data_IF_593489172920
#
_entry.id   IF_593489172920
#
_cell.length_a   1.000
_cell.length_b   1.000
_cell.length_c   1.000
_cell.angle_alpha   90.00
_cell.angle_beta   90.00
_cell.angle_gamma   90.00
#
_symmetry.space_group_name_H-M   'P 1'
#
loop_
_entity.id
_entity.type
_entity.pdbx_description
1 polymer ?
#
# COMPACT_ATOMS: atom_id res chain seq x y z
N UNK A 1 -18.34 -16.67 -6.43
CA UNK A 1 -17.75 -16.12 -5.41
C UNK A 1 -16.95 -14.58 -5.74
N UNK A 2 -16.02 -14.93 -6.15
CA UNK A 2 -15.28 -13.47 -6.42
C UNK A 2 -15.82 -12.46 -7.13
N UNK A 3 -16.81 -12.84 -8.06
CA UNK A 3 -17.51 -11.80 -8.90
C UNK A 3 -18.44 -11.31 -8.04
N UNK A 4 -19.13 -12.13 -7.40
CA UNK A 4 -19.91 -11.75 -5.95
C UNK A 4 -19.83 -10.95 -4.86
N UNK A 5 -18.50 -11.46 -4.85
CA UNK A 5 -17.46 -10.56 -3.93
C UNK A 5 -17.08 -8.87 -4.37
N UNK A 6 -16.55 -8.71 -5.32
CA UNK A 6 -16.93 -7.71 -5.56
C UNK A 6 -18.04 -6.92 -6.26
N UNK A 7 -18.86 -7.32 -6.74
CA UNK A 7 -20.55 -6.53 -6.70
C UNK A 7 -21.07 -6.35 -5.19
N UNK A 8 -21.05 -7.20 -4.30
CA UNK A 8 -21.41 -7.13 -3.06
C UNK A 8 -20.59 -6.39 -2.13
N UNK A 9 -19.50 -5.84 -2.01
CA UNK A 9 -18.30 -4.63 -1.71
C UNK A 9 -18.08 -4.16 -1.93
N UNK A 10 -18.18 -3.49 -3.40
CA UNK A 10 -17.76 -2.48 -3.78
C UNK A 10 -18.10 -1.96 -4.87
N UNK A 11 -19.86 -2.71 -5.42
CA UNK A 11 -20.66 -2.52 -6.27
C UNK A 11 -19.75 -2.62 -8.03
N UNK A 12 -18.36 -3.50 -7.76
CA UNK A 12 -17.80 -3.61 -9.43
C UNK A 12 -18.39 -4.74 -9.92
N UNK A 13 -19.10 -4.05 -11.19
CA UNK A 13 -19.40 -5.54 -12.14
C UNK A 13 -17.86 -6.19 -12.74
N UNK A 14 -17.85 -7.45 -12.40
CA UNK A 14 -16.92 -7.94 -12.71
C UNK A 14 -15.14 -7.24 -12.59
N UNK A 15 -14.00 -7.41 -13.53
CA UNK A 15 -12.62 -7.39 -13.25
C UNK A 15 -12.68 -5.70 -14.20
N UNK A 16 -13.59 -5.31 -15.32
CA UNK A 16 -13.42 -4.17 -16.04
C UNK A 16 -15.11 -3.37 -15.58
N UNK A 17 -15.56 -3.49 -14.64
CA UNK A 17 -16.45 -2.85 -14.31
C UNK A 17 -17.54 -2.70 -14.96
N UNK A 18 -17.77 -3.54 -15.98
CA UNK A 18 -18.77 -3.61 -16.82
C UNK A 18 -19.23 -4.99 -17.65
N UNK A 19 -18.73 -6.14 -16.74
CA UNK A 19 -19.43 -7.61 -17.13
C UNK A 19 -18.81 -8.14 -17.61
N UNK A 20 -17.24 -8.10 -17.66
CA UNK A 20 -16.59 -8.79 -18.52
C UNK A 20 -16.85 -10.30 -17.95
N UNK A 21 -17.17 -11.16 -18.65
CA UNK A 21 -17.54 -12.80 -18.77
C UNK A 21 -16.02 -13.94 -18.19
N UNK A 22 -16.00 -14.27 -17.07
CA UNK A 22 -14.73 -14.42 -16.95
C UNK A 22 -15.50 -15.91 -17.27
N UNK A 23 -13.24 -16.39 -17.88
CA UNK A 23 -14.10 -17.83 -18.50
C UNK A 23 -12.93 -18.77 -17.67
N UNK A 24 -13.10 -19.77 -17.35
CA UNK A 24 -12.18 -20.69 -16.60
C UNK A 24 -12.12 -22.10 -17.77
N UNK A 25 -10.69 -22.40 -17.80
CA UNK A 25 -10.41 -23.66 -18.30
C UNK A 25 -9.68 -24.46 -17.18
N UNK A 26 -9.95 -26.14 -17.22
CA UNK A 26 -9.51 -26.97 -16.19
C UNK A 26 -8.61 -28.05 -16.89
N UNK A 27 -8.21 -28.87 -16.15
CA UNK A 27 -7.68 -30.19 -17.30
C UNK A 27 -6.33 -29.51 -17.75
N UNK A 28 -6.03 -28.20 -17.39
CA UNK A 28 -4.53 -27.88 -17.98
C UNK A 28 -3.23 -28.25 -18.21
N UNK A 29 -2.66 -29.11 -19.57
CA UNK A 29 -1.62 -30.09 -19.47
C UNK A 29 -1.81 -31.56 -18.26
N UNK A 30 -0.67 -31.85 -18.50
CA UNK A 30 -0.51 -32.84 -17.97
C UNK A 30 0.52 -32.79 -16.56
N UNK A 31 0.34 -32.97 -15.36
CA UNK A 31 0.99 -33.00 -14.17
C UNK A 31 1.53 -31.65 -14.09
N UNK A 32 0.41 -30.46 -14.21
CA UNK A 32 0.84 -29.29 -14.33
C UNK A 32 0.61 -28.92 -12.95
N UNK A 33 1.42 -28.43 -11.75
CA UNK A 33 1.28 -27.36 -10.97
C UNK A 33 1.57 -26.18 -10.91
N UNK A 34 0.48 -25.36 -11.65
CA UNK A 34 0.35 -24.14 -11.61
C UNK A 34 -1.39 -23.61 -11.69
N UNK A 35 -1.29 -22.42 -11.67
CA UNK A 35 -2.93 -21.66 -12.31
C UNK A 35 -2.22 -20.06 -12.86
N UNK A 36 -3.19 -19.81 -13.76
CA UNK A 36 -2.17 -18.49 -14.34
C UNK A 36 -3.84 -17.75 -14.90
N UNK A 37 -4.03 -16.06 -14.82
CA UNK A 37 -4.44 -15.50 -16.27
C UNK A 37 -3.54 -15.12 -16.31
N UNK A 38 -4.28 -15.41 -18.32
CA UNK A 38 -3.13 -15.12 -19.37
C UNK A 38 -3.56 -14.07 -19.94
N UNK A 39 -4.25 -13.09 -19.50
CA UNK A 39 -4.86 -11.66 -20.13
C UNK A 39 -6.48 -11.80 -20.44
N UNK A 40 -6.99 -12.50 -20.50
CA UNK A 40 -8.30 -13.00 -20.99
C UNK A 40 -8.92 -13.62 -20.56
N UNK A 41 -7.94 -15.38 -19.51
CA UNK A 41 -8.65 -16.52 -19.15
C UNK A 41 -8.27 -16.76 -17.70
N UNK A 42 -9.09 -17.54 -16.94
CA UNK A 42 -8.14 -17.97 -15.98
C UNK A 42 -8.36 -19.61 -16.79
N UNK A 43 -7.11 -20.41 -16.14
CA UNK A 43 -5.89 -21.76 -16.31
C UNK A 43 -5.66 -22.18 -15.01
N UNK A 44 -6.24 -23.65 -15.13
CA UNK A 44 -5.71 -24.34 -13.48
C UNK A 44 -5.36 -25.68 -13.84
N UNK A 45 -4.58 -26.15 -13.47
CA UNK A 45 -3.84 -26.96 -13.75
C UNK A 45 -4.35 -28.80 -12.69
N UNK A 46 -4.15 -29.96 -13.19
CA UNK A 46 -4.62 -30.94 -12.29
C UNK A 46 -3.86 -31.09 -11.17
N UNK A 47 -2.47 -30.21 -11.09
CA UNK A 47 -1.57 -30.12 -9.86
C UNK A 47 -0.79 -32.21 -10.38
N UNK A 48 0.79 -32.02 -9.19
CA UNK A 48 1.15 -33.03 -9.22
C UNK A 48 1.56 -34.30 -8.61
N UNK A 49 0.94 -35.19 -8.40
CA UNK A 49 1.44 -36.20 -7.66
C UNK A 49 2.08 -35.94 -6.40
N UNK A 50 3.20 -35.43 -7.02
CA UNK A 50 4.96 -35.73 -6.44
C UNK A 50 4.60 -34.32 -5.41
N UNK A 51 3.82 -33.08 -5.69
CA UNK A 51 4.07 -31.72 -5.17
C UNK A 51 2.87 -31.47 -4.24
N UNK A 52 1.78 -31.77 -4.60
CA UNK A 52 0.38 -31.43 -4.26
C UNK A 52 -0.44 -32.67 -3.77
N UNK A 53 0.43 -34.01 -4.23
CA UNK A 53 -0.69 -35.27 -4.48
C UNK A 53 -1.89 -35.44 -5.75
N UNK A 54 -1.17 -34.61 -6.53
CA UNK A 54 -2.92 -34.41 -7.95
C UNK A 54 -3.70 -33.54 -7.79
N UNK A 55 -3.84 -32.61 -6.48
CA UNK A 55 -5.07 -32.34 -6.44
C UNK A 55 -5.25 -30.71 -7.71
N UNK A 56 -6.01 -30.59 -7.64
CA UNK A 56 -6.82 -29.43 -8.92
C UNK A 56 -6.20 -28.05 -8.35
N UNK A 57 -5.88 -27.26 -8.64
CA UNK A 57 -5.46 -26.12 -7.99
C UNK A 57 -6.50 -24.82 -8.00
N UNK A 58 -7.73 -25.51 -7.53
CA UNK A 58 -9.03 -24.92 -7.67
C UNK A 58 -9.36 -24.32 -6.76
N UNK A 59 -8.54 -23.90 -5.55
CA UNK A 59 -8.97 -23.36 -4.42
C UNK A 59 -9.56 -21.93 -4.99
N UNK A 60 -10.72 -21.44 -3.70
CA UNK A 60 -10.81 -20.06 -3.77
C UNK A 60 -10.20 -18.91 -3.80
N UNK A 61 -9.14 -18.87 -3.05
CA UNK A 61 -8.28 -18.05 -2.88
C UNK A 61 -7.43 -17.99 -3.87
N UNK A 62 -7.21 -19.33 -4.70
CA UNK A 62 -5.93 -19.10 -6.54
C UNK A 62 -6.84 -18.68 -7.05
N UNK A 63 -8.69 -19.02 -7.07
CA UNK A 63 -9.28 -18.68 -7.87
C UNK A 63 -9.53 -17.10 -8.32
N UNK A 64 -9.29 -16.59 -6.68
CA UNK A 64 -9.88 -15.28 -6.46
C UNK A 64 -8.54 -14.14 -6.74
N UNK A 65 -7.32 -14.89 -6.78
CA UNK A 65 -6.06 -14.37 -6.58
C UNK A 65 -5.97 -14.38 -8.30
N UNK A 66 -6.09 -15.36 -8.80
CA UNK A 66 -6.31 -15.20 -10.58
C UNK A 66 -6.55 -14.12 -11.20
N UNK A 67 -8.05 -13.88 -10.50
CA UNK A 67 -9.25 -13.58 -11.28
C UNK A 67 -8.52 -11.90 -11.11
N UNK A 68 -8.27 -11.66 -9.45
CA UNK A 68 -7.42 -9.88 -9.37
C UNK A 68 -6.60 -9.44 -10.10
N UNK A 69 -5.42 -10.79 -10.78
CA UNK A 69 -4.73 -9.99 -12.16
C UNK A 69 -5.49 -9.46 -13.03
N UNK A 70 -6.76 -10.12 -13.25
CA UNK A 70 -7.35 -9.56 -14.47
C UNK A 70 -7.61 -8.27 -14.42
N UNK A 71 -8.63 -7.75 -12.29
CA UNK A 71 -8.85 -6.76 -12.09
C UNK A 71 -7.51 -5.86 -11.98
N UNK A 72 -6.07 -6.30 -11.09
CA UNK A 72 -4.83 -4.95 -11.41
C UNK A 72 -5.17 -4.73 -12.85
N UNK A 73 -4.92 -5.56 -14.18
CA UNK A 73 -5.05 -5.13 -15.35
C UNK A 73 -5.75 -4.22 -16.02
N UNK A 74 -7.06 -4.22 -15.72
CA UNK A 74 -7.94 -3.02 -16.08
C UNK A 74 -7.80 -1.62 -15.13
N UNK A 75 -7.24 -1.66 -14.10
CA UNK A 75 -6.77 -0.82 -12.91
C UNK A 75 -5.32 -0.22 -13.07
N UNK A 76 -5.09 -0.28 -12.03
CA UNK A 76 -3.38 0.19 -11.95
C UNK A 76 -2.55 -0.32 -13.13
N UNK A 77 -2.86 -1.45 -13.79
CA UNK A 77 -2.03 -2.00 -14.56
C UNK A 77 -0.37 -2.33 -14.08
N UNK A 78 -0.46 -2.73 -13.02
CA UNK A 78 1.17 -2.66 -12.10
C UNK A 78 1.97 -3.76 -13.31
N UNK A 79 3.32 -2.67 -13.47
CA UNK A 79 3.80 -3.84 -14.29
C UNK A 79 4.17 -4.89 -13.37
N UNK A 80 4.61 -6.40 -14.60
CA UNK A 80 4.91 -7.55 -13.60
C UNK A 80 5.95 -7.79 -13.32
N UNK A 81 6.71 -6.93 -12.66
CA UNK A 81 8.75 -6.82 -12.67
C UNK A 81 8.59 -6.40 -11.01
N UNK A 82 9.65 -6.41 -10.55
CA UNK A 82 10.47 -5.49 -9.69
C UNK A 82 9.31 -5.65 -8.31
N UNK A 83 9.30 -3.89 -7.71
CA UNK A 83 8.21 -3.79 -6.48
C UNK A 83 6.39 -3.65 -7.12
N UNK A 84 6.78 -3.09 -8.19
CA UNK A 84 5.03 -3.02 -9.10
C UNK A 84 4.72 -4.64 -9.26
N UNK A 85 5.64 -5.15 -9.95
CA UNK A 85 4.91 -6.99 -10.11
C UNK A 85 4.87 -7.20 -8.37
N UNK A 86 5.60 -7.21 -7.45
CA UNK A 86 5.28 -7.71 -5.87
C UNK A 86 4.01 -7.25 -5.14
N UNK A 87 3.40 -6.01 -5.43
CA UNK A 87 2.35 -5.19 -5.54
C UNK A 87 1.00 -5.86 -6.16
N UNK A 88 1.56 -6.48 -7.37
CA UNK A 88 0.68 -6.99 -8.08
C UNK A 88 0.18 -8.13 -7.76
N UNK A 89 1.10 -9.22 -7.15
CA UNK A 89 1.11 -10.20 -6.61
C UNK A 89 0.46 -10.01 -5.38
N UNK A 90 0.98 -9.02 -4.73
CA UNK A 90 0.45 -8.61 -3.36
C UNK A 90 -1.02 -8.33 -3.03
N UNK A 91 -1.31 -7.61 -3.86
CA UNK A 91 -2.91 -7.41 -3.95
C UNK A 91 -3.52 -8.62 -4.39
N UNK A 92 -3.28 -9.37 -5.61
CA UNK A 92 -3.74 -10.59 -5.82
C UNK A 92 -4.13 -11.93 -4.73
N UNK A 93 -3.23 -11.94 -3.52
CA UNK A 93 -3.22 -12.46 -2.68
C UNK A 93 -3.92 -11.98 -1.58
N UNK A 94 -4.29 -10.34 -1.41
CA UNK A 94 -4.92 -9.44 -0.94
C UNK A 94 -6.50 -10.02 -0.69
N UNK A 95 -6.95 -10.05 -1.95
CA UNK A 95 -8.21 -10.06 -2.43
C UNK A 95 -8.99 -11.63 -2.77
N UNK A 96 -7.79 -12.86 -2.65
CA UNK A 96 -7.87 -14.23 -2.95
C UNK A 96 -8.62 -14.66 -1.56
N UNK A 97 -7.67 -13.98 -1.01
CA UNK A 97 -7.57 -14.07 0.67
C UNK A 97 -8.99 -13.35 1.41
N UNK A 98 -9.47 -12.25 0.78
CA UNK A 98 -10.22 -11.72 1.19
C UNK A 98 -11.73 -12.50 0.97
N UNK A 99 -11.73 -12.90 -0.46
CA UNK A 99 -13.10 -13.72 -0.58
C UNK A 99 -12.92 -14.93 -0.23
N UNK A 100 -12.05 -15.79 0.47
CA UNK A 100 -12.05 -16.54 1.16
C UNK A 100 -12.84 -16.74 2.21
N UNK A 101 -11.76 -15.56 2.97
CA UNK A 101 -12.34 -15.09 4.71
C UNK A 101 -14.46 -14.77 4.49
N UNK A 102 -14.37 -14.02 3.33
CA UNK A 102 -16.12 -13.64 3.26
C UNK A 102 -16.86 -14.84 2.78
N UNK A 103 -16.34 -15.59 1.93
CA UNK A 103 -17.24 -16.67 1.20
C UNK A 103 -17.62 -18.17 2.28
N UNK A 104 -16.17 -18.61 3.30
CA UNK A 104 -16.40 -19.63 4.53
C UNK A 104 -15.67 -19.05 5.45
N UNK A 105 -15.60 -18.19 5.95
CA UNK A 105 -15.19 -17.55 7.15
C UNK A 105 -14.72 -18.54 8.39
N UNK A 106 -15.47 -19.99 8.18
CA UNK A 106 -15.05 -20.72 9.40
C UNK A 106 -14.36 -22.03 8.99
N UNK A 107 -13.78 -21.70 7.69
CA UNK A 107 -12.65 -22.35 6.98
C UNK A 107 -11.73 -21.86 6.22
N UNK A 108 -11.59 -20.20 6.14
CA UNK A 108 -10.73 -19.53 5.74
C UNK A 108 -9.42 -19.46 6.45
N UNK A 109 -8.02 -19.37 6.30
CA UNK A 109 -6.72 -19.29 6.56
C UNK A 109 -6.06 -18.09 6.27
N UNK A 110 -5.48 -17.69 7.01
CA UNK A 110 -4.37 -16.93 6.60
C UNK A 110 -3.39 -17.27 5.54
N UNK A 111 -3.01 -18.35 5.05
CA UNK A 111 -2.68 -18.70 4.19
C UNK A 111 -3.28 -19.32 2.88
N UNK A 112 -2.07 -19.17 1.98
CA UNK A 112 -2.74 -19.25 0.34
C UNK A 112 -2.39 -20.97 0.07
N UNK A 113 -3.63 -21.62 -0.70
CA UNK A 113 -2.96 -23.19 -1.34
C UNK A 113 -3.41 -24.21 -0.08
N UNK A 114 -3.61 -23.82 0.90
CA UNK A 114 -3.62 -24.60 1.87
C UNK A 114 -4.72 -25.75 1.95
N UNK A 115 -6.17 -25.37 0.71
CA UNK A 115 -6.99 -26.65 0.32
C UNK A 115 -6.91 -27.35 -1.05
N UNK A 116 -5.57 -27.66 -1.84
CA UNK A 116 -4.63 -28.51 -2.42
C UNK A 116 -3.67 -29.08 -1.66
N UNK A 117 -3.24 -28.90 -0.39
CA UNK A 117 -2.85 -29.58 0.80
C UNK A 117 -1.10 -29.19 0.54
N UNK A 118 -0.86 -27.70 -0.42
CA UNK A 118 0.24 -27.04 -0.01
C UNK A 118 -0.23 -26.05 -0.51
N UNK A 119 0.61 -25.24 1.02
CA UNK A 119 0.33 -23.81 1.42
C UNK A 119 1.31 -22.57 0.98
N UNK A 120 0.90 -22.19 -0.23
CA UNK A 120 2.19 -21.76 -1.00
C UNK A 120 2.97 -20.07 0.06
N UNK A 121 1.76 -19.55 0.48
CA UNK A 121 2.51 -18.24 1.28
C UNK A 121 1.49 -18.62 2.59
N UNK A 122 1.99 -17.39 3.70
CA UNK A 122 1.29 -17.22 5.19
C UNK A 122 1.28 -16.00 5.33
N UNK A 123 0.05 -15.38 4.89
CA UNK A 123 -0.37 -13.53 5.24
C UNK A 123 0.20 -13.54 6.48
N UNK A 124 0.01 -14.12 7.57
CA UNK A 124 0.24 -14.09 9.04
C UNK A 124 1.66 -14.26 9.14
N UNK A 125 2.54 -14.95 8.75
CA UNK A 125 3.47 -15.37 9.07
C UNK A 125 4.78 -15.42 7.21
N UNK A 126 4.84 -14.11 6.98
CA UNK A 126 5.38 -14.55 5.23
C UNK A 126 6.98 -15.52 5.73
N UNK A 127 7.69 -14.89 6.98
CA UNK A 127 8.95 -15.75 7.34
C UNK A 127 9.10 -16.99 7.13
N UNK A 128 7.94 -17.58 7.54
CA UNK A 128 7.83 -18.83 7.23
C UNK A 128 7.78 -20.07 6.43
N UNK A 129 7.72 -18.88 5.52
CA UNK A 129 7.74 -19.92 3.95
C UNK A 129 8.81 -19.09 3.05
N UNK A 130 9.86 -18.58 3.73
CA UNK A 130 11.30 -17.46 3.10
C UNK A 130 10.58 -15.81 2.73
N UNK A 131 9.25 -15.49 2.83
CA UNK A 131 8.49 -14.51 2.23
C UNK A 131 9.29 -12.98 3.22
N UNK A 132 9.90 -12.12 3.04
CA UNK A 132 9.88 -10.83 3.67
C UNK A 132 8.13 -10.48 4.29
N UNK A 133 8.68 -10.13 5.72
CA UNK A 133 7.63 -9.63 6.46
C UNK A 133 7.88 -8.07 6.58
N UNK A 134 8.94 -7.86 6.27
CA UNK A 134 9.43 -5.80 6.58
C UNK A 134 10.37 -6.03 4.97
N UNK A 135 9.67 -4.37 4.78
CA UNK A 135 10.62 -3.96 3.52
C UNK A 135 11.61 -3.71 3.95
N UNK A 136 12.94 -4.50 3.01
CA UNK A 136 13.89 -4.57 2.63
C UNK A 136 14.97 -5.57 4.06
N UNK A 137 13.97 -6.20 4.82
CA UNK A 137 14.13 -7.09 5.91
C UNK A 137 14.64 -8.71 5.36
N UNK A 138 14.49 -9.55 6.13
CA UNK A 138 15.02 -10.84 6.01
C UNK A 138 14.15 -11.45 4.84
N UNK A 139 14.55 -12.23 4.24
CA UNK A 139 14.14 -12.81 2.23
C UNK A 139 13.66 -11.49 1.22
N UNK A 140 14.25 -11.13 1.69
CA UNK A 140 14.23 -9.87 0.33
C UNK A 140 14.91 -10.01 -0.51
N UNK A 141 14.46 -9.74 -1.51
CA UNK A 141 14.83 -9.75 -3.21
C UNK A 141 14.83 -8.82 -3.65
N UNK A 142 16.09 -8.43 -4.38
CA UNK A 142 16.69 -6.90 -5.06
C UNK A 142 15.60 -6.90 -5.78
N UNK A 143 15.06 -5.91 -5.75
CA UNK A 143 13.48 -5.22 -6.51
C UNK A 143 14.32 -3.76 -7.32
N UNK A 144 15.51 -3.49 -7.41
CA UNK A 144 16.09 -2.02 -7.23
C UNK A 144 16.51 -2.26 -9.25
N UNK A 145 16.66 -1.20 -9.63
CA UNK A 145 17.42 -1.29 -11.30
C UNK A 145 18.68 -2.04 -11.62
N UNK A 146 19.39 -2.84 -10.30
CA UNK A 146 19.83 -3.73 -10.32
C UNK A 146 20.02 -4.87 -11.02
N UNK A 147 18.64 -5.12 -11.08
CA UNK A 147 17.81 -6.39 -11.43
C UNK A 147 17.42 -6.40 -12.33
N UNK A 148 17.92 -7.20 -13.11
CA UNK A 148 16.93 -7.36 -14.52
C UNK A 148 16.12 -8.58 -14.13
N UNK A 149 14.37 -8.28 -14.44
CA UNK A 149 13.70 -8.99 -14.58
C UNK A 149 13.79 -10.13 -15.59
N UNK A 150 13.77 -11.64 -14.96
CA UNK A 150 13.84 -12.87 -15.55
C UNK A 150 12.62 -13.43 -15.32
N UNK A 151 11.90 -14.14 -16.66
CA UNK A 151 10.30 -14.18 -16.54
C UNK A 151 10.08 -15.52 -17.04
N UNK A 152 11.20 -16.55 -17.32
CA UNK A 152 10.84 -17.92 -17.97
C UNK A 152 11.68 -19.02 -16.67
N UNK A 153 10.71 -20.21 -16.74
CA UNK A 153 11.71 -21.12 -16.22
C UNK A 153 12.41 -22.46 -16.72
N UNK A 154 12.69 -21.79 -17.93
CA UNK A 154 13.44 -22.45 -19.31
C UNK A 154 14.93 -21.48 -19.09
N UNK A 155 14.95 -20.30 -18.47
CA UNK A 155 16.18 -20.04 -18.47
C UNK A 155 17.00 -20.19 -17.35
N UNK A 156 18.33 -20.25 -17.06
CA UNK A 156 19.12 -20.56 -15.96
C UNK A 156 19.04 -19.29 -15.36
N UNK A 157 19.27 -19.19 -13.79
CA UNK A 157 19.36 -17.89 -13.07
C UNK A 157 17.69 -16.94 -12.89
N UNK A 158 16.84 -17.69 -13.46
CA UNK A 158 15.34 -16.96 -13.18
C UNK A 158 15.18 -16.67 -11.59
N UNK A 159 14.45 -15.28 -11.79
CA UNK A 159 14.68 -14.76 -10.30
C UNK A 159 13.23 -14.04 -10.87
N UNK A 160 12.78 -14.80 -10.37
CA UNK A 160 11.63 -14.53 -10.33
C UNK A 160 10.42 -12.99 -10.31
N UNK A 161 11.25 -12.52 -11.76
CA UNK A 161 11.11 -11.20 -12.10
C UNK A 161 11.40 -10.01 -11.12
N UNK A 162 12.27 -10.69 -10.65
CA UNK A 162 12.84 -9.79 -9.30
C UNK A 162 12.09 -9.93 -8.60
N UNK A 163 11.67 -10.96 -7.90
CA UNK A 163 10.90 -11.53 -6.89
C UNK A 163 9.38 -11.25 -6.28
N UNK A 164 9.12 -11.15 -7.21
CA UNK A 164 7.37 -10.69 -7.67
C UNK A 164 6.72 -11.51 -6.25
N UNK A 165 7.05 -12.61 -6.76
CA UNK A 165 6.42 -13.25 -5.18
C UNK A 165 6.87 -13.71 -4.42
N UNK A 166 8.40 -13.39 -4.00
CA UNK A 166 9.37 -13.61 -2.76
C UNK A 166 8.40 -12.01 -2.16
N UNK A 167 8.79 -10.60 -2.72
CA UNK A 167 8.64 -9.64 -2.24
C UNK A 167 6.94 -8.99 -1.94
N UNK A 168 6.05 -10.03 -2.36
CA UNK A 168 4.35 -9.63 -1.80
C UNK A 168 4.34 -9.93 -0.26
N UNK A 169 4.89 -10.63 0.18
CA UNK A 169 5.38 -11.22 1.89
C UNK A 169 5.32 -9.37 2.62
N UNK A 170 5.47 -8.58 2.08
CA UNK A 170 5.34 -7.01 2.68
C UNK A 170 4.05 -7.03 2.63
N UNK A 171 2.99 -6.61 1.42
CA UNK A 171 1.89 -6.07 1.72
C UNK A 171 1.16 -7.17 1.95
N UNK A 172 1.21 -8.53 1.88
CA UNK A 172 0.53 -9.58 2.66
C UNK A 172 0.50 -9.39 4.10
N UNK A 173 1.40 -9.49 4.68
CA UNK A 173 1.97 -9.22 5.97
C UNK A 173 1.04 -7.39 6.52
N UNK A 174 1.10 -6.93 5.86
CA UNK A 174 0.77 -5.42 6.14
C UNK A 174 -0.86 -5.41 5.96
N UNK A 175 -1.55 -6.34 5.19
CA UNK A 175 -2.96 -6.42 4.87
C UNK A 175 -3.76 -7.42 6.34
N UNK A 176 -2.76 -8.32 6.68
CA UNK A 176 -3.37 -9.27 7.52
C UNK A 176 -3.13 -8.44 8.98
N UNK A 177 -2.26 -7.20 9.09
CA UNK A 177 -2.41 -6.44 10.68
C UNK A 177 -3.17 -5.55 10.04
N UNK A 178 -3.46 -5.25 9.40
CA UNK A 178 -4.77 -4.07 8.85
C UNK A 178 -6.09 -4.70 9.29
N UNK A 179 -5.99 -6.05 8.64
CA UNK A 179 -7.59 -6.68 9.41
C UNK A 179 -7.37 -7.71 10.71
N UNK A 180 -6.66 -7.85 11.06
CA UNK A 180 -6.39 -8.84 12.29
C UNK A 180 -5.96 -8.00 13.43
N UNK A 181 -5.27 -7.00 13.02
CA UNK A 181 -4.17 -6.18 14.22
C UNK A 181 -3.05 -7.36 14.71
N UNK A 182 -2.28 -6.56 15.38
CA UNK A 182 -1.20 -7.56 15.92
C UNK A 182 -0.03 -6.79 16.64
N UNK A 183 0.88 -6.99 17.58
CA UNK A 183 2.38 -6.42 18.14
C UNK A 183 2.91 -7.59 17.73
N UNK A 184 4.58 -6.72 17.56
CA UNK A 184 5.81 -7.04 17.47
C UNK A 184 6.93 -5.99 17.06
N UNK A 185 8.32 -6.73 16.84
CA UNK A 185 9.47 -5.53 16.38
C UNK A 185 9.84 -6.39 15.16
N UNK A 186 9.66 -5.19 14.21
CA UNK A 186 10.15 -5.95 13.07
C UNK A 186 12.08 -5.34 12.53
N UNK A 187 12.07 -6.27 11.68
CA UNK A 187 13.77 -5.99 11.31
C UNK A 187 14.56 -5.35 11.14
N UNK A 188 13.87 -4.01 11.53
CA UNK A 188 15.11 -2.72 11.53
C UNK A 188 13.95 -2.19 12.95
N UNK A 189 13.88 -3.12 13.93
CA UNK A 189 14.06 -3.21 15.33
C UNK A 189 12.72 -2.05 16.06
N UNK A 190 11.85 -1.60 15.12
CA UNK A 190 10.73 -0.86 15.49
C UNK A 190 9.69 -2.08 15.30
N UNK A 191 9.70 -1.71 17.32
CA UNK A 191 7.76 -1.85 17.63
C UNK A 191 7.01 -1.49 17.42
N UNK A 192 6.09 -2.16 17.14
CA UNK A 192 4.70 -1.64 16.62
C UNK A 192 3.44 -2.88 17.52
N UNK A 193 2.55 -1.96 17.39
CA UNK A 193 1.19 -2.46 17.66
C UNK A 193 0.12 -1.82 16.65
N UNK A 194 -0.94 -2.52 15.89
CA UNK A 194 -2.30 -2.25 15.00
C UNK A 194 -3.16 -2.92 15.70
N UNK A 195 -4.15 -2.33 15.81
CA UNK A 195 -5.51 -2.53 16.19
C UNK A 195 -5.95 -2.55 15.01
N UNK A 196 -6.50 -3.78 14.62
CA UNK A 196 -7.12 -4.19 13.21
C UNK A 196 -8.52 -3.50 12.86
N UNK A 197 -8.79 -3.16 12.44
CA UNK A 197 -10.02 -2.80 11.57
C UNK A 197 -10.45 -3.50 10.49
N UNK A 198 -10.64 -4.61 10.93
CA UNK A 198 -11.59 -5.86 10.24
C UNK A 198 -12.07 -5.58 8.71
N UNK A 199 -12.26 -6.89 8.47
CA UNK A 199 -11.76 -7.34 7.08
C UNK A 199 -12.70 -6.46 6.08
N UNK A 200 -13.75 -5.95 6.12
CA UNK A 200 -15.20 -5.07 5.97
C UNK A 200 -13.49 -3.64 4.96
N UNK A 201 -12.95 -3.10 6.09
CA UNK A 201 -12.64 -1.58 6.11
C UNK A 201 -11.52 -1.69 5.21
N UNK A 202 -10.68 -3.03 5.69
CA UNK A 202 -9.12 -2.70 4.96
C UNK A 202 -9.23 -3.32 3.41
N UNK A 203 -10.48 -3.92 3.32
CA UNK A 203 -10.85 -5.12 2.07
C UNK A 203 -11.25 -3.36 1.21
N UNK A 204 -11.98 -2.49 1.41
CA UNK A 204 -12.59 -1.19 1.17
C UNK A 204 -11.24 -0.41 0.74
N UNK A 205 -9.63 -0.08 1.81
CA UNK A 205 -8.67 0.62 1.60
C UNK A 205 -8.10 0.52 0.45
N UNK A 206 -7.73 -1.49 0.53
CA UNK A 206 -7.00 -2.04 -0.41
C UNK A 206 -7.71 -1.87 -2.16
N UNK A 207 -9.20 -1.93 -1.94
CA UNK A 207 -9.86 -1.89 -3.41
C UNK A 207 -9.67 -0.46 -3.81
N UNK A 208 -9.79 0.72 -2.62
CA UNK A 208 -9.66 2.24 -3.48
C UNK A 208 -7.92 2.38 -3.97
N UNK A 209 -7.10 2.12 -2.76
CA UNK A 209 -5.76 2.27 -3.21
C UNK A 209 -5.22 1.65 -4.85
N UNK A 210 -5.93 0.06 -5.01
CA UNK A 210 -5.61 -0.31 -6.17
C UNK A 210 -6.11 0.34 -7.71
N UNK A 211 -7.54 0.18 -7.54
CA UNK A 211 -8.39 0.80 -8.22
C UNK A 211 -8.42 2.32 -8.46
N UNK A 212 -8.32 2.83 -7.81
CA UNK A 212 -8.26 4.58 -8.05
C UNK A 212 -6.75 5.07 -8.09
N UNK A 213 -5.56 4.65 -7.61
CA UNK A 213 -4.31 5.60 -7.20
C UNK A 213 -3.25 4.88 -7.60
N UNK A 214 -2.91 3.76 -7.66
CA UNK A 214 -2.01 2.64 -7.93
C UNK A 214 -1.61 2.88 -9.59
N UNK A 215 -0.69 3.00 -9.89
CA UNK A 215 -0.04 2.97 -11.59
C UNK A 215 0.50 1.99 -11.91
N UNK A 216 0.94 1.90 -13.41
CA UNK A 216 2.03 0.33 -13.50
C UNK A 216 3.16 0.70 -13.04
N UNK A 217 3.80 1.86 -12.79
CA UNK A 217 5.39 1.71 -12.13
C UNK A 217 5.39 2.21 -10.34
N UNK A 218 4.45 1.72 -10.18
CA UNK A 218 3.69 2.34 -8.19
C UNK A 218 4.85 1.51 -7.51
N UNK A 219 5.65 1.78 -6.45
CA UNK A 219 6.23 0.86 -5.78
C UNK A 219 5.83 0.77 -4.27
N UNK A 220 6.46 0.16 -3.35
CA UNK A 220 5.68 0.04 -1.73
C UNK A 220 5.69 1.53 -1.14
N UNK A 221 6.74 2.98 -1.80
CA UNK A 221 6.44 4.27 -0.98
C UNK A 221 5.04 4.41 -1.71
N UNK A 222 4.71 4.33 -3.02
CA UNK A 222 3.69 4.83 -3.61
C UNK A 222 2.32 4.14 -3.31
N UNK A 223 2.36 2.82 -2.81
CA UNK A 223 1.12 1.77 -1.83
C UNK A 223 1.22 2.74 -0.39
N UNK A 224 1.75 2.79 0.25
CA UNK A 224 1.87 3.16 1.38
C UNK A 224 1.21 4.82 1.11
N UNK A 225 1.50 5.83 0.62
CA UNK A 225 0.65 7.69 0.30
C UNK A 225 -0.81 6.69 -0.04
N UNK A 226 -0.90 6.30 -1.38
CA UNK A 226 -2.02 6.10 -1.91
C UNK A 226 -3.00 5.31 -1.15
N UNK A 227 -2.11 4.23 -0.11
CA UNK A 227 -3.47 3.27 0.72
C UNK A 227 -3.85 4.46 1.94
N UNK A 228 -3.33 5.32 2.38
CA UNK A 228 -3.22 6.77 3.11
C UNK A 228 -4.22 7.65 2.66
N UNK A 229 -4.40 7.55 1.30
CA UNK A 229 -5.49 8.80 0.57
C UNK A 229 -6.80 7.73 0.43
N UNK A 230 -6.56 6.57 0.58
CA UNK A 230 -7.56 6.14 0.42
C UNK A 230 -8.58 5.70 1.64
N UNK A 231 -7.51 5.54 2.93
CA UNK A 231 -8.11 5.78 3.99
C UNK A 231 -9.17 6.75 4.45
N UNK A 232 -8.23 8.05 4.37
CA UNK A 232 -8.96 9.31 4.51
C UNK A 232 -9.77 9.76 3.43
N UNK A 233 -10.13 9.25 2.40
CA UNK A 233 -11.25 9.60 1.74
C UNK A 233 -12.51 8.65 1.66
N UNK A 234 -12.32 7.45 2.40
CA UNK A 234 -13.37 6.67 2.90
C UNK A 234 -13.54 6.98 4.30
N UNK A 235 -12.77 7.30 5.05
CA UNK A 235 -13.12 7.52 6.68
C UNK A 235 -13.06 8.80 7.35
N UNK A 236 -11.83 9.69 6.58
CA UNK A 236 -11.77 11.18 6.81
C UNK A 236 -9.68 11.02 7.26
N UNK A 237 -9.30 12.10 7.49
CA UNK A 237 -7.87 12.27 7.90
C UNK A 237 -7.34 11.61 9.08
N UNK A 238 -8.39 12.30 9.94
CA UNK A 238 -8.00 11.64 11.81
C UNK A 238 -8.84 10.79 11.82
N UNK A 239 -9.14 10.00 11.22
CA UNK A 239 -9.72 8.72 11.16
C UNK A 239 -8.68 7.70 11.86
N UNK A 240 -9.31 6.78 12.28
CA UNK A 240 -8.49 5.27 13.34
C UNK A 240 -8.23 4.83 12.04
N UNK A 241 -8.89 4.67 10.96
CA UNK A 241 -8.40 3.98 9.85
C UNK A 241 -7.12 4.85 9.17
N UNK A 242 -7.33 5.69 9.14
CA UNK A 242 -5.96 6.42 8.45
C UNK A 242 -4.55 6.29 9.62
N UNK A 243 -5.09 5.68 11.11
CA UNK A 243 -3.94 5.93 12.09
C UNK A 243 -3.30 4.44 11.46
N UNK A 244 -4.11 3.31 11.79
CA UNK A 244 -4.39 2.11 11.71
C UNK A 244 -3.60 1.55 10.01
N UNK A 245 -4.15 2.00 8.87
CA UNK A 245 -2.64 1.97 7.79
C UNK A 245 -1.79 2.79 7.76
N UNK A 246 -1.64 3.52 8.17
CA UNK A 246 -0.21 4.06 9.05
C UNK A 246 0.81 2.98 9.49
N UNK A 247 0.41 2.66 10.92
CA UNK A 247 0.76 1.92 12.29
C UNK A 247 0.82 0.55 11.08
N UNK A 248 0.29 -0.31 10.03
CA UNK A 248 1.01 -1.34 9.82
C UNK A 248 1.59 -1.26 8.74
N UNK A 249 1.92 0.21 7.91
CA UNK A 249 2.75 0.56 6.93
C UNK A 249 3.94 0.44 8.01
N UNK A 250 4.31 0.90 8.74
CA UNK A 250 5.60 1.36 10.15
C UNK A 250 5.74 -0.20 10.50
N UNK A 251 4.94 -0.80 10.44
CA UNK A 251 5.28 -2.36 11.28
C UNK A 251 5.92 -3.05 9.59
N UNK A 252 5.57 -2.81 8.81
CA UNK A 252 6.57 -3.74 7.56
C UNK A 252 7.51 -2.81 7.34
N UNK A 253 7.73 -1.74 7.86
CA UNK A 253 9.12 -0.92 7.66
C UNK A 253 8.97 -0.64 5.85
N UNK A 254 7.81 0.28 5.82
CA UNK A 254 7.68 1.15 4.82
C UNK A 254 7.61 2.38 5.48
N UNK A 255 8.15 3.30 5.02
CA UNK A 255 7.86 4.87 5.26
C UNK A 255 8.27 5.46 6.43
N UNK A 256 9.41 5.05 7.30
CA UNK A 256 10.60 4.96 8.34
C UNK A 256 10.03 4.88 9.59
N UNK A 257 9.13 5.12 10.28
CA UNK A 257 8.48 5.75 11.41
C UNK A 257 8.28 4.00 12.16
N UNK A 258 8.96 4.34 13.66
CA UNK A 258 8.44 3.34 14.82
C UNK A 258 6.83 3.78 15.06
N UNK A 259 6.39 3.14 15.09
CA UNK A 259 4.66 2.89 15.37
C UNK A 259 4.52 3.01 17.39
N UNK A 260 3.81 3.81 17.62
CA UNK A 260 3.37 4.32 18.95
C UNK A 260 3.84 4.17 19.67
N UNK A 261 3.53 2.43 19.52
CA UNK A 261 3.55 1.01 20.54
C UNK A 261 5.53 0.71 20.77
N UNK A 262 6.26 1.18 20.35
CA UNK A 262 7.25 0.68 20.66
C UNK A 262 8.57 2.02 21.41
N UNK A 263 8.06 3.33 22.16
CA UNK A 263 8.24 4.11 22.98
C UNK A 263 7.72 4.60 23.98
N UNK A 264 7.68 4.41 25.40
CA UNK A 264 7.23 5.58 26.27
C UNK A 264 8.84 6.24 25.88
N UNK A 265 8.63 7.94 25.54
CA UNK A 265 9.05 8.69 25.42
C UNK A 265 8.72 9.34 24.17
N UNK A 266 7.92 10.63 24.54
CA UNK A 266 7.94 11.67 23.63
C UNK A 266 7.55 11.91 22.10
N UNK A 267 6.76 12.58 22.68
CA UNK A 267 5.63 13.45 21.35
C UNK A 267 5.77 13.01 19.97
N UNK A 268 4.57 13.22 19.83
CA UNK A 268 3.02 14.06 19.01
C UNK A 268 3.12 13.94 17.55
N UNK A 269 1.83 13.99 17.02
CA UNK A 269 1.86 14.16 15.75
C UNK A 269 2.47 15.46 15.39
N UNK A 270 3.33 15.58 14.50
CA UNK A 270 4.06 16.73 14.04
C UNK A 270 3.83 16.35 12.42
N UNK A 271 2.78 17.71 12.09
CA UNK A 271 3.11 18.02 11.03
C UNK A 271 4.35 18.97 10.85
N UNK A 272 5.20 18.46 10.11
CA UNK A 272 6.38 18.72 9.50
C UNK A 272 6.31 20.45 9.44
N UNK A 273 5.89 21.35 9.87
CA UNK A 273 5.43 22.82 9.75
C UNK A 273 4.23 22.82 10.65
N UNK A 274 4.38 23.44 11.53
CA UNK A 274 3.73 24.36 12.54
C UNK A 274 3.38 25.95 12.06
N UNK A 275 1.80 26.77 11.76
CA UNK A 275 1.47 27.40 11.11
C UNK A 275 0.56 28.19 12.03
N UNK A 276 1.41 29.28 12.92
CA UNK A 276 0.85 29.54 14.05
C UNK A 276 0.98 31.10 13.86
N UNK A 277 0.07 32.25 14.43
CA UNK A 277 -1.51 31.85 14.66
C UNK A 277 -2.07 31.65 13.27
N UNK A 278 -3.03 30.42 13.13
CA UNK A 278 -3.89 30.31 12.00
C UNK A 278 -5.19 29.80 12.67
N UNK A 279 -6.23 30.98 12.22
CA UNK A 279 -6.18 31.90 11.54
C UNK A 279 -5.51 32.91 11.84
N UNK A 280 -5.00 34.07 11.24
CA UNK A 280 -3.93 35.26 11.46
C UNK A 280 -4.51 36.27 11.02
N UNK A 281 -4.29 37.31 11.60
CA UNK A 281 -4.44 38.96 11.19
C UNK A 281 -4.01 39.73 10.24
N UNK A 282 -2.58 39.50 10.93
CA UNK A 282 -1.57 40.68 10.55
C UNK A 282 0.13 40.00 10.29
N UNK A 283 -0.17 38.79 11.03
CA UNK A 283 1.69 37.80 10.96
C UNK A 283 1.01 36.54 11.51
N UNK A 284 2.22 35.64 10.89
CA UNK A 284 1.96 34.06 11.13
C UNK A 284 3.49 33.95 11.46
N UNK A 285 3.60 32.66 11.95
CA UNK A 285 4.99 31.81 12.12
C UNK A 285 4.90 30.88 11.31
N UNK A 286 5.98 30.47 10.68
CA UNK A 286 5.83 28.71 9.83
C UNK A 286 7.14 28.37 11.02
N UNK A 287 7.42 27.66 12.27
CA UNK A 287 8.06 26.40 12.39
C UNK A 287 7.74 25.00 11.52
N UNK A 288 9.62 24.57 11.36
CA UNK A 288 9.94 23.40 11.09
C UNK A 288 11.36 23.24 11.07
N UNK A 289 11.69 21.48 10.91
CA UNK A 289 13.12 21.40 11.13
C UNK A 289 13.77 21.53 9.52
N UNK A 290 14.89 22.19 9.56
CA UNK A 290 15.83 22.26 8.54
C UNK A 290 17.37 21.91 8.39
N UNK A 291 17.86 22.48 7.42
CA UNK A 291 19.42 22.53 6.94
C UNK A 291 19.83 23.96 6.90
N UNK A 292 21.11 24.03 7.43
CA UNK A 292 21.70 25.51 7.11
C UNK A 292 21.92 25.74 5.57
N UNK A 293 21.71 26.97 5.50
CA UNK A 293 21.65 27.12 4.31
C UNK A 293 20.48 28.29 4.04
N UNK A 294 19.97 29.03 2.42
CA UNK A 294 19.24 29.57 1.47
C UNK A 294 18.13 28.73 1.06
N UNK A 295 17.02 29.54 2.01
CA UNK A 295 15.50 29.05 1.59
C UNK A 295 14.91 29.99 0.90
N UNK A 296 13.65 29.85 0.53
CA UNK A 296 12.31 30.67 0.68
C UNK A 296 11.42 30.80 0.76
N UNK A 297 10.41 31.21 1.72
CA UNK A 297 8.99 31.18 1.87
C UNK A 297 8.04 32.26 1.17
N UNK A 298 6.61 31.33 0.87
CA UNK A 298 5.93 31.84 -0.03
C UNK A 298 4.32 31.48 0.51
N UNK A 299 3.51 32.45 0.23
CA UNK A 299 2.46 32.43 0.74
C UNK A 299 1.68 32.90 -0.68
N UNK A 300 0.61 31.81 -1.36
CA UNK A 300 0.32 31.99 -2.29
C UNK A 300 -1.38 31.37 -2.10
N UNK A 301 -2.06 32.02 -3.30
CA UNK A 301 -3.06 31.57 -3.31
C UNK A 301 -3.99 30.88 -3.83
N UNK A 302 -5.52 30.68 -3.37
CA UNK A 302 -5.47 29.30 -4.58
C UNK A 302 -5.92 29.44 -6.07
N UNK A 303 -5.71 30.62 -6.44
CA UNK A 303 -5.56 30.95 -8.55
C UNK A 303 -3.93 30.90 -8.07
N UNK A 304 -3.53 30.76 -7.45
CA UNK A 304 -1.92 30.61 -7.90
C UNK A 304 -0.89 32.11 -7.85
N UNK A 305 -1.47 33.31 -7.87
CA UNK A 305 -1.05 34.07 -7.38
C UNK A 305 -0.25 34.10 -6.04
N UNK A 306 1.53 34.41 -6.26
CA UNK A 306 1.83 34.52 -4.93
C UNK A 306 1.69 36.04 -4.53
N UNK A 307 1.90 35.80 -3.16
CA UNK A 307 0.94 36.97 -2.33
C UNK A 307 2.22 38.02 -1.36
N UNK A 308 3.20 36.76 -1.04
CA UNK A 308 4.27 36.70 -0.58
C UNK A 308 5.36 36.03 -1.01
N UNK A 309 6.52 36.28 -1.12
CA UNK A 309 7.84 35.82 -1.49
C UNK A 309 9.17 35.98 -0.45
N UNK A 310 9.57 35.69 0.81
CA UNK A 310 10.77 35.93 1.31
C UNK A 310 11.78 34.85 1.12
N UNK A 311 13.07 35.90 0.85
CA UNK A 311 13.95 34.80 1.05
C UNK A 311 14.70 34.50 2.11
N UNK A 312 14.84 33.35 2.87
CA UNK A 312 15.25 33.58 4.52
C UNK A 312 16.86 32.47 4.79
N UNK A 313 17.03 32.92 5.34
CA UNK A 313 18.62 31.91 6.10
C UNK A 313 18.04 30.65 7.13
N UNK A 314 18.64 29.47 6.71
CA UNK A 314 18.32 28.50 7.89
C UNK A 314 19.56 27.73 8.69
N UNK A 315 19.22 27.64 10.05
CA UNK A 315 19.80 26.89 10.38
C UNK A 315 19.69 25.43 10.35
N UNK A 316 20.87 24.58 10.84
CA UNK A 316 20.41 22.75 11.16
C UNK A 316 19.76 23.17 12.56
N UNK A 317 18.39 22.00 12.46
CA UNK A 317 17.21 21.85 13.20
C UNK A 317 16.40 22.55 13.34
N UNK A 318 16.04 23.33 14.17
CA UNK A 318 14.59 24.20 14.36
C UNK A 318 14.44 25.49 14.11
N UNK A 319 13.99 25.47 12.54
CA UNK A 319 13.44 27.32 12.59
C UNK A 319 12.47 27.66 12.52
N UNK A 320 12.58 28.98 13.02
CA UNK A 320 10.98 29.68 13.13
C UNK A 320 11.26 31.04 12.63
N UNK A 321 10.17 30.98 11.51
CA UNK A 321 10.49 31.97 10.56
C UNK A 321 9.09 33.00 10.64
N UNK A 322 8.75 34.34 10.38
CA UNK A 322 7.90 35.48 11.03
C UNK A 322 7.54 35.85 9.45
N UNK A 323 6.14 35.91 9.64
CA UNK A 323 6.00 36.68 8.10
C UNK A 323 4.91 37.72 8.36
N UNK A 324 4.97 38.88 7.71
CA UNK A 324 4.00 39.75 7.94
C UNK A 324 2.71 39.91 6.57
N UNK A 325 1.45 39.93 6.81
CA UNK A 325 0.19 39.52 5.76
C UNK A 325 0.38 41.04 5.37
N UNK A 326 0.93 41.80 3.90
CA UNK A 326 0.31 42.64 3.25
C UNK A 326 -1.29 42.82 3.99
N UNK A 327 -1.63 44.21 4.24
CA UNK A 327 -3.34 45.11 4.60
C UNK A 327 -3.72 45.19 3.59
N UNK A 328 -3.62 44.45 2.21
CA UNK A 328 -3.75 44.49 1.14
C UNK A 328 -4.55 42.76 0.62
N UNK A 329 -3.72 42.20 1.46
CA UNK A 329 -4.13 41.02 0.95
C UNK A 329 -5.62 40.30 1.60
N UNK A 330 -6.70 39.84 0.67
CA UNK A 330 -7.87 39.80 1.20
C UNK A 330 -8.28 38.62 2.18
N UNK A 331 -9.52 38.81 3.14
CA UNK A 331 -9.55 36.90 3.64
C UNK A 331 -9.32 36.12 3.29
N UNK A 332 -9.08 34.91 3.35
CA UNK A 332 -9.31 33.59 2.66
C UNK A 332 -8.13 32.72 3.46
N UNK A 333 -8.07 31.68 1.96
CA UNK A 333 -7.37 30.26 2.28
C UNK A 333 -6.11 30.65 1.21
N UNK A 334 -5.02 30.03 1.87
CA UNK A 334 -3.82 30.32 1.00
C UNK A 334 -2.77 29.17 1.50
N UNK A 335 -2.07 28.66 0.66
CA UNK A 335 -1.20 27.77 0.76
C UNK A 335 0.40 28.40 1.24
N UNK A 336 0.92 27.79 2.11
CA UNK A 336 2.12 28.23 2.35
C UNK A 336 3.22 27.31 1.55
N UNK A 337 4.30 27.93 1.24
CA UNK A 337 5.25 26.87 1.12
C UNK A 337 6.27 27.26 1.11
N UNK A 338 7.57 26.40 1.62
CA UNK A 338 8.47 26.50 2.36
C UNK A 338 9.52 25.75 1.17
N UNK A 339 10.55 26.53 0.80
CA UNK A 339 11.41 25.56 -0.44
C UNK A 339 10.79 24.81 -1.07
N UNK A 340 9.47 25.31 -1.62
CA UNK A 340 8.85 24.46 -2.40
C UNK A 340 7.84 23.48 -2.27
N UNK A 341 7.88 23.06 -1.16
CA UNK A 341 7.49 22.34 -0.54
C UNK A 341 6.04 23.04 0.02
N UNK A 342 4.89 22.34 0.31
CA UNK A 342 3.45 22.67 0.75
C UNK A 342 3.60 22.84 2.21
N UNK A 343 3.82 23.74 3.38
CA UNK A 343 3.94 23.93 4.59
C UNK A 343 2.54 23.16 5.13
N UNK A 344 1.82 23.92 4.76
CA UNK A 344 -0.35 23.83 4.94
C UNK A 344 -0.97 25.05 4.63
N UNK A 345 -2.12 24.81 5.05
CA UNK A 345 -3.16 26.09 4.81
C UNK A 345 -2.46 27.34 5.82
N UNK A 346 -2.90 28.18 5.37
CA UNK A 346 -3.13 29.29 6.21
C UNK A 346 -4.24 30.30 5.88
N UNK A 347 -5.26 30.42 7.09
CA UNK A 347 -6.29 31.33 6.93
C UNK A 347 -5.66 32.98 7.18
N UNK A 348 -6.36 33.73 6.30
CA UNK A 348 -6.58 35.39 6.62
C UNK A 348 -7.91 35.42 7.54
N UNK A 349 -7.79 36.14 8.18
CA UNK A 349 -8.82 36.81 8.83
C UNK A 349 -9.19 38.37 7.94
#
# INVERSE_FOLDING_TARGET
MTVDYYYTKFNRKSIDNNNFAIKSYVHYSTNYFNAFWDGSRMTYGDGSASTNGGLPLTAIDVCGHEITHGMTSKTANLAYQRESGALNEGFSDVFGNSIELWARPTQASWKLGEDFNYPIRDMSNPNAYKQPDTYKGTYWKDASSSCTPQGNPNLPGYNDYCGVHTNSGVLNFWYYLLVSGGSGTNDNSFAYNVSGIGLDKAGAIAYRTLTSYLTSSSTYANARTSSLQAAADLYGTGSNEVTQVTNAWNAVGVGGGTSSAGRVATESNTSLYTISPNPATDRFTVLFEGKAGKGVVEVVSLTGKREISEKVELTDGMNKLGLQLPSTMLPGVYVVVVNGQKAGNLIKK
#
